data_IF_080868157153
#
_entry.id   IF_080868157153
#
_cell.length_a   1.000
_cell.length_b   1.000
_cell.length_c   1.000
_cell.angle_alpha   90.00
_cell.angle_beta   90.00
_cell.angle_gamma   90.00
#
_symmetry.space_group_name_H-M   'P 1'
#
loop_
_entity.id
_entity.type
_entity.pdbx_description
1 polymer ?
#
# COMPACT_ATOMS: atom_id res chain seq x y z
N UNK A 1 19.32 8.59 -4.83
CA UNK A 1 17.62 8.70 -5.12
C UNK A 1 17.16 7.49 -6.00
N UNK A 2 17.46 6.34 -5.93
CA UNK A 2 16.60 5.11 -6.93
C UNK A 2 15.50 4.60 -6.13
N UNK A 3 15.64 4.49 -4.77
CA UNK A 3 14.69 3.89 -3.75
C UNK A 3 13.37 4.70 -4.04
N UNK A 4 13.23 5.55 -3.84
CA UNK A 4 11.88 6.74 -3.73
C UNK A 4 10.94 6.82 -5.26
N UNK A 5 11.96 6.23 -6.29
CA UNK A 5 10.93 6.50 -8.05
C UNK A 5 10.30 4.79 -7.73
N UNK A 6 11.07 3.61 -7.09
CA UNK A 6 10.90 2.53 -7.50
C UNK A 6 9.26 2.24 -6.61
N UNK A 7 9.46 2.90 -5.17
CA UNK A 7 8.28 2.77 -4.60
C UNK A 7 6.63 3.33 -4.78
N UNK A 8 6.68 4.89 -5.46
CA UNK A 8 6.05 5.68 -5.99
C UNK A 8 5.38 5.10 -7.38
N UNK A 9 6.02 4.16 -8.33
CA UNK A 9 5.80 3.53 -9.41
C UNK A 9 4.80 1.88 -8.77
N UNK A 10 5.53 1.15 -7.82
CA UNK A 10 4.86 0.51 -6.79
C UNK A 10 3.71 0.52 -6.68
N UNK A 11 3.19 1.96 -5.56
CA UNK A 11 1.79 2.47 -5.32
C UNK A 11 1.42 2.93 -6.59
N UNK A 12 1.13 2.95 -7.65
CA UNK A 12 0.75 3.24 -8.56
C UNK A 12 0.03 2.21 -9.33
N UNK A 13 0.59 1.21 -9.28
CA UNK A 13 -0.47 -0.52 -9.54
C UNK A 13 -1.31 -1.01 -8.56
N UNK A 14 -1.34 -0.55 -7.27
CA UNK A 14 -2.36 -0.94 -6.17
C UNK A 14 -3.77 -0.74 -6.72
N UNK A 15 -4.53 -1.46 -6.39
CA UNK A 15 -5.87 -1.17 -6.48
C UNK A 15 -6.19 0.31 -5.67
N UNK A 16 -7.08 1.24 -6.32
CA UNK A 16 -7.17 2.64 -5.18
C UNK A 16 -7.31 2.32 -3.69
N UNK A 17 -7.98 1.08 -3.94
CA UNK A 17 -8.74 1.15 -2.02
C UNK A 17 -7.67 0.63 -0.80
N UNK A 18 -6.54 -0.01 -1.81
CA UNK A 18 -5.15 -1.19 -1.01
C UNK A 18 -4.34 0.29 -0.79
N UNK A 19 -3.89 1.16 -2.19
CA UNK A 19 -2.94 2.32 -2.02
C UNK A 19 -3.31 3.21 -0.73
N UNK A 20 -5.02 3.65 -0.74
CA UNK A 20 -5.58 4.35 0.21
C UNK A 20 -5.01 4.31 1.45
N UNK A 21 -5.94 2.27 1.91
CA UNK A 21 -5.48 1.85 3.34
C UNK A 21 -4.09 2.23 4.16
N UNK A 22 -2.85 1.88 2.45
CA UNK A 22 -1.66 1.76 2.86
C UNK A 22 -0.81 3.17 2.89
N UNK A 23 -1.36 4.41 2.05
CA UNK A 23 -0.92 6.00 2.65
C UNK A 23 -1.47 6.45 4.17
N UNK A 24 -2.73 6.12 4.50
CA UNK A 24 -3.49 7.05 5.55
C UNK A 24 -2.39 5.99 6.84
N UNK A 25 -2.03 4.85 6.75
CA UNK A 25 -1.60 3.79 7.52
C UNK A 25 0.02 4.45 7.79
N UNK A 26 0.58 4.36 6.88
CA UNK A 26 2.17 4.43 6.85
C UNK A 26 2.89 5.81 6.61
N UNK A 27 2.11 6.89 5.97
CA UNK A 27 2.67 8.24 5.54
C UNK A 27 1.81 9.11 6.18
N UNK A 28 0.28 8.83 7.01
CA UNK A 28 -0.05 9.76 7.66
C UNK A 28 -0.14 9.40 8.95
N UNK A 29 0.36 8.26 9.35
CA UNK A 29 0.48 7.58 10.69
C UNK A 29 -0.53 7.44 11.49
N UNK A 30 -1.76 6.75 10.85
CA UNK A 30 -2.98 7.29 11.19
C UNK A 30 -3.41 5.24 11.82
N UNK A 31 -4.36 5.12 12.86
CA UNK A 31 -4.29 3.42 13.80
C UNK A 31 -5.50 3.24 12.39
N UNK A 32 -5.66 1.63 12.80
CA UNK A 32 -6.52 0.93 11.94
C UNK A 32 -8.16 1.70 12.41
N UNK A 33 -8.16 1.56 13.13
CA UNK A 33 -9.94 2.36 14.15
C UNK A 33 -10.09 3.92 13.14
N UNK A 34 -8.82 4.51 13.46
CA UNK A 34 -9.09 6.19 12.72
C UNK A 34 -9.42 5.98 11.10
N UNK A 35 -8.55 4.73 10.75
CA UNK A 35 -8.64 5.01 9.01
C UNK A 35 -10.22 4.02 8.32
N UNK A 36 -10.66 3.03 9.53
CA UNK A 36 -11.56 2.85 9.20
C UNK A 36 -13.19 3.37 9.53
N UNK A 37 -13.04 4.09 10.58
CA UNK A 37 -13.96 5.48 10.38
C UNK A 37 -13.96 6.54 9.73
N UNK A 38 -12.62 6.90 8.97
CA UNK A 38 -12.71 7.64 7.61
C UNK A 38 -12.91 7.28 6.92
N UNK A 39 -12.71 6.07 6.80
CA UNK A 39 -12.80 5.38 4.79
C UNK A 39 -14.55 5.09 4.86
N UNK A 40 -15.24 5.06 5.85
CA UNK A 40 -16.57 4.58 6.45
C UNK A 40 -16.44 2.81 6.23
N UNK A 41 -15.59 1.77 6.27
CA UNK A 41 -15.25 0.70 6.13
C UNK A 41 -15.32 0.38 7.82
N UNK A 42 -15.36 -1.66 7.82
CA UNK A 42 -15.22 -1.88 8.96
C UNK A 42 -13.38 -2.80 9.21
N UNK A 43 -13.27 -2.21 10.53
CA UNK A 43 -11.76 -2.50 10.65
C UNK A 43 -11.09 -4.03 10.25
N UNK A 44 -11.77 -5.06 9.71
CA UNK A 44 -11.56 -6.09 9.16
C UNK A 44 -11.31 -5.76 7.49
N UNK A 45 -11.74 -4.87 6.92
CA UNK A 45 -11.79 -4.08 5.56
C UNK A 45 -10.62 -3.23 5.42
N UNK A 46 -9.62 -2.78 6.42
CA UNK A 46 -8.85 -1.64 6.70
C UNK A 46 -7.84 -2.89 6.65
N UNK A 47 -7.84 -3.78 7.39
CA UNK A 47 -5.95 -4.88 7.33
C UNK A 47 -6.19 -5.75 6.12
N UNK A 48 -7.48 -5.89 5.59
CA UNK A 48 -7.10 -6.72 4.10
C UNK A 48 -6.63 -6.07 3.42
N UNK A 49 -6.90 -4.62 3.19
CA UNK A 49 -6.68 -3.72 2.29
C UNK A 49 -4.94 -3.53 2.44
N UNK A 50 -4.83 -3.51 3.26
CA UNK A 50 -3.42 -3.28 4.13
C UNK A 50 -2.73 -4.38 3.73
N UNK A 51 -2.98 -5.58 4.29
CA UNK A 51 -2.23 -7.25 3.41
C UNK A 51 -2.09 -7.00 2.19
N UNK A 52 -3.19 -7.03 1.57
CA UNK A 52 -3.46 -6.89 0.06
C UNK A 52 -2.02 -6.42 -0.57
N UNK A 53 -2.48 -4.84 -0.07
CA UNK A 53 -1.26 -3.73 -0.42
C UNK A 53 0.35 -4.22 -0.53
N UNK A 54 0.14 -5.06 0.37
CA UNK A 54 1.85 -4.86 0.87
C UNK A 54 2.33 -6.31 0.20
N UNK A 55 1.28 -7.37 -0.46
CA UNK A 55 1.78 -8.47 -0.93
C UNK A 55 1.76 -7.90 -2.60
N UNK A 56 1.07 -7.45 -3.26
CA UNK A 56 1.19 -6.66 -4.23
C UNK A 56 2.58 -6.29 -4.33
N UNK A 57 2.61 -4.97 -3.53
CA UNK A 57 3.85 -4.44 -3.67
C UNK A 57 5.22 -4.88 -3.66
N UNK A 58 5.30 -6.45 -2.85
CA UNK A 58 6.38 -7.43 -2.48
C UNK A 58 6.66 -8.08 -4.18
N UNK A 59 5.03 -8.42 -4.44
CA UNK A 59 5.24 -8.83 -6.25
C UNK A 59 6.38 -7.76 -7.24
N UNK A 60 5.54 -6.83 -7.27
CA UNK A 60 5.86 -5.55 -8.40
C UNK A 60 7.41 -5.14 -7.93
N UNK A 61 8.13 -5.22 -6.62
CA UNK A 61 9.23 -4.99 -6.78
C UNK A 61 10.04 -5.73 -6.80
N UNK A 62 9.84 -7.15 -6.71
CA UNK A 62 10.44 -8.29 -7.30
C UNK A 62 11.00 -8.62 -8.70
N UNK A 63 9.47 -8.06 -9.53
CA UNK A 63 9.89 -8.00 -10.49
C UNK A 63 10.75 -6.62 -11.08
N UNK A 64 10.49 -5.82 -10.93
CA UNK A 64 11.49 -4.45 -11.07
C UNK A 64 12.53 -4.94 -10.41
N UNK A 65 13.46 -5.08 -9.67
CA UNK A 65 14.63 -5.76 -9.31
C UNK A 65 15.08 -6.94 -10.39
N UNK A 66 14.21 -8.08 -11.04
CA UNK A 66 14.45 -8.57 -11.82
C UNK A 66 14.81 -7.84 -13.33
N UNK A 67 14.24 -6.89 -13.48
CA UNK A 67 14.73 -6.41 -15.00
C UNK A 67 15.93 -5.61 -14.68
N UNK A 68 16.63 -5.84 -13.77
CA UNK A 68 18.06 -5.03 -13.83
C UNK A 68 18.91 -6.00 -13.52
N UNK A 69 18.97 -7.69 -13.92
CA UNK A 69 19.94 -8.63 -13.50
C UNK A 69 19.85 -9.22 -14.98
#
# INVERSE_FOLDING_TARGET
MVLALTVAEGLERLPKAQRQALVLRYYADLSVPTIARLLDVPEGTVKSRIHGAVATLRRELRDIRGTEA
#
